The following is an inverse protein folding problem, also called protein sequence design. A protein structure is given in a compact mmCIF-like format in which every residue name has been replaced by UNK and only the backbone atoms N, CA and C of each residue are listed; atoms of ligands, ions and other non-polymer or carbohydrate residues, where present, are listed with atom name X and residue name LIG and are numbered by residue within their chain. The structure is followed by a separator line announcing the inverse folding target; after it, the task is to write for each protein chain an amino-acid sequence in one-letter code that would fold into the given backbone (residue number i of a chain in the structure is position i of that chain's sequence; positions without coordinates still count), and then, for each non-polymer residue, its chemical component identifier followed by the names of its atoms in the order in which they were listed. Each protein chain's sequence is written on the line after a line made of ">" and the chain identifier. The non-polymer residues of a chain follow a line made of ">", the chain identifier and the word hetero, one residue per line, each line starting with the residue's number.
data_IF_181207117528
#
_entry.id   IF_181207117528
#
_cell.length_a   1.000
_cell.length_b   1.000
_cell.length_c   1.000
_cell.angle_alpha   90.00
_cell.angle_beta   90.00
_cell.angle_gamma   90.00
#
_symmetry.space_group_name_H-M   'P 1'
#
loop_
_entity.id
_entity.type
_entity.pdbx_description
1 polymer ?
#
# COMPACT_ATOMS: atom_id res chain seq x y z
N UNK A 1 -8.73 -2.59 13.16
CA UNK A 1 -8.73 -1.05 12.74
C UNK A 1 -9.60 -0.80 11.52
N UNK A 2 -9.79 -1.31 10.20
CA UNK A 2 -10.13 -1.55 9.18
C UNK A 2 -11.53 -1.67 9.23
N UNK A 3 -11.99 -2.71 9.25
CA UNK A 3 -13.17 -3.65 9.18
C UNK A 3 -14.26 -3.11 10.65
N UNK A 4 -13.91 -3.02 11.47
CA UNK A 4 -14.14 -2.11 12.78
C UNK A 4 -14.62 -1.15 12.90
N UNK A 5 -13.75 -0.67 12.02
CA UNK A 5 -14.73 1.34 11.79
C UNK A 5 -15.36 1.12 10.53
N UNK A 6 -15.16 0.72 9.52
CA UNK A 6 -16.00 0.28 8.59
C UNK A 6 -16.68 -0.66 8.02
N UNK A 7 -17.68 -1.91 8.50
CA UNK A 7 -17.98 -2.85 8.46
C UNK A 7 -18.74 -3.11 7.68
N UNK A 8 -19.55 -2.66 6.91
CA UNK A 8 -20.36 -2.23 5.28
C UNK A 8 -19.15 -1.83 4.10
N UNK A 9 -18.25 -1.54 4.36
CA UNK A 9 -17.19 -1.19 2.99
C UNK A 9 -17.52 -2.42 2.39
N UNK A 10 -17.61 -1.97 0.93
CA UNK A 10 -17.17 -2.89 -0.48
C UNK A 10 -16.03 -2.52 -1.11
N UNK A 11 -15.69 -1.84 -1.22
CA UNK A 11 -14.41 -0.66 -1.99
C UNK A 11 -13.31 -0.46 -1.04
N UNK A 12 -12.39 -0.63 -1.23
CA UNK A 12 -10.50 -0.18 -0.82
C UNK A 12 -10.19 0.97 -1.75
N UNK A 13 -10.05 1.88 -1.47
CA UNK A 13 -9.07 2.92 -2.67
C UNK A 13 -7.89 2.61 -2.02
N UNK A 14 -7.15 2.83 -3.16
CA UNK A 14 -5.24 2.52 -2.88
C UNK A 14 -4.76 3.87 -3.57
N UNK A 15 -4.28 4.56 -3.31
CA UNK A 15 -3.24 5.51 -3.53
C UNK A 15 -1.56 5.07 -3.43
N UNK A 16 -1.07 4.99 -4.92
CA UNK A 16 0.44 4.40 -4.97
C UNK A 16 0.73 5.41 -5.66
N UNK A 17 2.34 5.31 -5.28
CA UNK A 17 3.24 5.86 -6.03
C UNK A 17 3.10 4.90 -7.46
N UNK A 18 4.28 5.33 -8.42
CA UNK A 18 4.56 4.56 -9.38
C UNK A 18 6.16 3.91 -9.58
N UNK A 19 6.52 3.85 -8.86
CA UNK A 19 7.82 3.32 -8.06
C UNK A 19 8.06 2.17 -7.44
N UNK A 20 8.95 1.47 -7.30
CA UNK A 20 9.62 0.16 -6.76
C UNK A 20 8.23 -1.17 -7.15
N UNK A 21 7.89 -1.83 -6.06
CA UNK A 21 6.95 -2.87 -5.62
C UNK A 21 5.67 -2.73 -6.36
N UNK A 22 5.11 -1.83 -5.63
CA UNK A 22 3.78 -1.29 -5.89
C UNK A 22 3.36 -0.26 -7.43
N UNK A 23 4.62 -0.14 -8.16
CA UNK A 23 4.53 0.33 -9.99
C UNK A 23 3.47 -0.09 -10.69
N UNK A 24 2.96 0.70 -11.18
CA UNK A 24 1.67 -0.16 -12.65
C UNK A 24 1.65 -0.43 -13.64
N UNK A 25 3.50 -0.95 -13.70
CA UNK A 25 3.08 -2.20 -14.40
C UNK A 25 3.85 -3.28 -13.67
N UNK A 26 3.44 -3.88 -12.89
CA UNK A 26 4.24 -4.92 -11.28
C UNK A 26 2.90 -5.81 -11.56
N UNK A 27 3.16 -6.88 -11.99
CA UNK A 27 2.44 -7.97 -12.20
C UNK A 27 2.31 -8.01 -10.71
N UNK A 28 3.28 -8.73 -9.82
CA UNK A 28 3.14 -8.83 -9.07
C UNK A 28 2.02 -8.56 -7.88
N UNK A 29 2.37 -6.83 -7.93
CA UNK A 29 1.55 -6.06 -7.27
C UNK A 29 -0.06 -6.33 -7.44
N UNK A 30 -0.50 -6.56 -8.93
CA UNK A 30 -1.84 -7.05 -8.86
C UNK A 30 -2.26 -8.23 -8.91
N UNK A 31 -1.30 -9.29 -8.85
CA UNK A 31 -1.64 -10.45 -8.57
C UNK A 31 -2.15 -10.23 -7.15
N UNK A 32 -1.07 -10.18 -5.98
CA UNK A 32 -1.00 -9.92 -4.69
C UNK A 32 -2.42 -9.29 -3.63
N UNK A 33 -2.67 -7.86 -5.00
CA UNK A 33 -3.83 -7.41 -4.89
C UNK A 33 -5.18 -8.21 -4.86
N UNK A 34 -5.08 -8.93 -6.26
CA UNK A 34 -6.09 -9.99 -6.44
C UNK A 34 -6.37 -11.03 -5.41
N UNK A 35 -5.06 -11.48 -4.99
CA UNK A 35 -5.23 -12.21 -3.64
C UNK A 35 -6.30 -11.68 -2.26
N UNK A 36 -5.52 -10.20 -2.31
CA UNK A 36 -6.40 -9.33 -1.28
C UNK A 36 -7.40 -8.78 -1.34
N UNK A 37 -8.38 -8.73 -2.76
CA UNK A 37 -9.74 -8.87 -3.09
C UNK A 37 -10.43 -9.76 -2.73
N UNK A 38 -9.83 -10.99 -3.24
CA UNK A 38 -10.32 -12.23 -3.09
C UNK A 38 -10.64 -13.06 -1.47
N UNK A 39 -9.60 -12.34 -0.63
CA UNK A 39 -9.60 -12.93 0.59
C UNK A 39 -10.14 -12.08 1.73
N UNK A 40 -10.52 -10.43 0.72
CA UNK A 40 -11.63 -9.69 1.81
C UNK A 40 -13.09 -9.20 0.97
N UNK A 41 -13.48 -9.74 -0.06
CA UNK A 41 -14.52 -9.52 -0.76
C UNK A 41 -14.96 -8.02 -0.76
N UNK A 42 -13.28 -7.30 -1.08
CA UNK A 42 -13.80 -5.87 -0.82
C UNK A 42 -13.24 -5.46 -2.80
N UNK A 43 -13.42 -4.58 -3.79
CA UNK A 43 -13.39 -4.03 -4.76
C UNK A 43 -12.31 -3.39 -4.03
N UNK A 44 -10.98 -3.81 -4.93
CA UNK A 44 -9.74 -2.83 -4.69
C UNK A 44 -9.56 -1.64 -5.65
N UNK A 45 -9.79 -0.68 -5.89
CA UNK A 45 -9.85 -0.11 -6.50
C UNK A 45 -7.84 0.84 -6.25
N UNK A 46 -7.41 0.87 -7.16
CA UNK A 46 -5.78 1.59 -7.31
C UNK A 46 -6.34 2.62 -8.31
N UNK A 47 -5.44 3.73 -7.55
CA UNK A 47 -4.97 4.88 -8.29
C UNK A 47 -3.82 5.75 -8.15
N UNK A 48 -2.83 5.56 -9.03
CA UNK A 48 -1.31 5.64 -8.93
C UNK A 48 -0.82 7.32 -9.53
N UNK A 49 -0.28 7.67 -8.62
CA UNK A 49 0.21 9.32 -8.86
C UNK A 49 0.90 9.42 -10.46
N UNK A 50 1.21 10.25 -11.27
CA UNK A 50 2.00 10.56 -11.70
C UNK A 50 3.51 10.33 -11.94
N UNK A 51 4.39 9.97 -12.06
CA UNK A 51 5.81 10.59 -12.53
C UNK A 51 6.23 11.56 -11.31
N UNK A 52 7.20 11.62 -10.74
CA UNK A 52 7.53 12.87 -10.14
C UNK A 52 6.43 13.65 -9.18
N UNK A 53 5.24 12.92 -9.03
CA UNK A 53 4.59 13.81 -7.42
C UNK A 53 4.23 12.87 -7.04
N UNK A 54 4.99 12.09 -6.28
CA UNK A 54 4.91 11.46 -5.12
C UNK A 54 4.83 12.73 -3.71
N UNK A 55 5.35 13.91 -3.84
CA UNK A 55 4.69 14.82 -3.30
C UNK A 55 3.53 15.22 -2.34
N UNK A 56 2.28 14.68 -3.60
CA UNK A 56 1.04 14.82 -3.26
C UNK A 56 0.47 13.53 -2.44
N UNK A 57 0.96 12.64 -2.23
CA UNK A 57 0.55 11.86 -1.85
C UNK A 57 0.85 12.20 -0.16
N UNK A 58 -0.14 11.94 0.81
CA UNK A 58 -1.10 12.58 1.69
C UNK A 58 -0.10 11.55 2.88
N UNK A 59 0.56 10.53 2.51
CA UNK A 59 1.36 9.98 3.68
C UNK A 59 3.19 10.58 4.07
N UNK A 60 3.37 11.21 2.63
CA UNK A 60 4.35 12.07 2.67
C UNK A 60 4.49 13.28 4.04
N UNK A 61 3.32 14.44 3.61
CA UNK A 61 3.31 15.23 4.49
C UNK A 61 2.93 14.69 6.09
N UNK A 62 1.51 13.85 6.58
CA UNK A 62 0.83 13.34 7.27
C UNK A 62 1.64 12.77 8.33
N UNK A 63 2.37 11.92 7.94
CA UNK A 63 3.78 10.78 8.86
C UNK A 63 4.92 11.04 8.75
N UNK A 64 5.29 10.59 7.27
CA UNK A 64 6.84 10.90 6.82
C UNK A 64 7.61 12.23 7.47
N UNK A 65 6.80 13.12 7.28
CA UNK A 65 7.85 14.34 7.54
C UNK A 65 7.86 14.43 9.22
N UNK A 66 7.06 14.30 9.96
CA UNK A 66 6.64 14.09 11.31
C UNK A 66 7.88 12.86 11.38
N UNK A 67 8.09 11.78 11.01
CA UNK A 67 8.70 10.51 11.85
C UNK A 67 10.46 11.37 11.34
N UNK A 68 10.47 11.80 10.29
CA UNK A 68 12.36 12.33 9.98
C UNK A 68 12.50 13.33 11.02
N UNK A 69 11.22 14.47 11.77
CA UNK A 69 11.76 15.43 12.84
C UNK A 69 12.12 14.89 14.06
N UNK A 70 11.04 13.64 14.41
CA UNK A 70 10.91 13.13 15.72
C UNK A 70 12.31 12.53 15.64
N UNK A 71 12.90 11.80 15.00
CA UNK A 71 14.44 10.94 14.78
C UNK A 71 15.63 11.92 14.27
N UNK A 72 15.03 13.40 14.09
CA UNK A 72 16.18 13.91 13.51
C UNK A 72 17.34 13.48 14.41
N UNK A 73 18.85 13.92 14.49
CA UNK A 73 19.69 13.66 14.49
C UNK A 73 20.21 12.08 16.08
N UNK A 74 19.36 11.21 15.74
CA UNK A 74 19.51 10.32 16.74
C UNK A 74 20.08 9.41 15.44
N UNK A 75 21.00 8.26 15.62
CA UNK A 75 21.33 7.17 14.99
C UNK A 75 20.78 6.45 15.51
N UNK A 76 20.33 5.58 13.61
CA UNK A 76 19.15 4.26 13.76
C UNK A 76 20.11 2.76 14.00
N UNK A 77 20.78 2.75 15.20
CA UNK A 77 21.95 2.37 15.33
C UNK A 77 21.47 0.45 15.49
N UNK A 78 19.73 -0.05 15.51
CA UNK A 78 18.95 -1.52 16.10
C UNK A 78 17.48 -0.68 15.82
N UNK A 79 17.12 -2.29 15.40
CA UNK A 79 15.69 -1.93 15.04
C UNK A 79 14.76 -1.76 15.80
N UNK A 80 15.32 -2.21 17.42
CA UNK A 80 14.28 -1.50 18.36
C UNK A 80 13.99 -0.08 18.39
N UNK A 81 15.26 0.44 18.42
CA UNK A 81 15.47 2.14 18.25
C UNK A 81 15.15 2.70 16.83
N UNK A 82 14.72 1.92 15.74
CA UNK A 82 13.79 2.41 14.38
C UNK A 82 12.33 2.43 15.11
N UNK A 83 11.66 1.19 15.74
CA UNK A 83 10.51 1.31 15.85
C UNK A 83 9.72 1.75 16.53
N UNK A 84 10.35 2.32 18.10
CA UNK A 84 10.04 2.99 18.87
C UNK A 84 10.49 4.86 18.64
N UNK A 85 11.49 4.76 17.99
CA UNK A 85 11.36 6.12 16.91
C UNK A 85 9.84 6.45 15.67
N UNK A 86 9.86 5.50 15.25
CA UNK A 86 8.51 5.70 14.17
C UNK A 86 6.97 6.12 15.22
N UNK A 87 7.44 4.58 16.20
CA UNK A 87 5.89 4.36 17.01
C UNK A 87 5.93 5.58 18.26
N UNK A 88 6.71 6.32 18.82
CA UNK A 88 6.90 7.76 19.43
C UNK A 88 6.49 8.80 18.84
N UNK A 89 6.16 9.06 17.01
CA UNK A 89 6.04 10.05 16.53
C UNK A 89 4.79 10.78 16.60
N UNK A 90 4.75 11.92 17.22
CA UNK A 90 3.14 12.63 17.68
C UNK A 90 3.19 14.25 16.79
N UNK A 91 2.32 14.48 16.71
CA UNK A 91 1.73 15.97 16.48
C UNK A 91 0.91 17.15 17.68
N UNK A 92 1.25 18.27 17.32
CA UNK A 92 0.14 18.98 17.28
C UNK A 92 -1.16 18.98 17.58
N UNK A 93 -1.60 17.76 16.61
CA UNK A 93 -2.85 17.55 15.94
C UNK A 93 -3.58 16.12 16.56
N UNK A 94 -2.69 15.62 17.51
CA UNK A 94 -2.81 14.05 17.77
C UNK A 94 -2.61 13.57 17.04
N UNK A 95 -1.52 12.82 16.01
CA UNK A 95 -1.18 11.65 15.52
C UNK A 95 -0.31 10.87 16.30
N UNK A 96 -1.03 9.85 16.07
CA UNK A 96 -0.74 8.53 16.79
C UNK A 96 -0.15 7.38 15.35
N UNK A 97 1.16 7.29 15.93
CA UNK A 97 1.68 6.00 14.84
C UNK A 97 2.34 4.84 15.90
N UNK A 98 1.45 4.26 15.16
CA UNK A 98 1.90 2.17 15.38
C UNK A 98 3.21 1.76 14.83
N UNK A 99 3.98 1.91 15.72
CA UNK A 99 5.06 0.91 14.65
C UNK A 99 5.32 -0.66 14.96
N UNK A 100 5.80 -1.47 13.99
CA UNK A 100 6.06 -3.29 14.56
C UNK A 100 6.97 -3.50 13.82
N UNK A 101 7.86 -4.66 14.06
CA UNK A 101 9.25 -4.88 13.25
C UNK A 101 8.85 -6.10 12.88
N UNK A 102 8.62 -6.06 11.27
CA UNK A 102 8.37 -7.54 10.74
C UNK A 102 9.22 -8.33 10.20
N UNK A 103 9.46 -9.50 10.74
CA UNK A 103 10.56 -10.46 11.13
C UNK A 103 10.19 -11.93 10.20
N UNK A 104 9.07 -11.50 8.63
CA UNK A 104 8.91 -12.41 8.24
C UNK A 104 9.86 -12.36 6.92
N UNK A 105 10.30 -13.77 6.63
CA UNK A 105 11.21 -13.68 5.30
C UNK A 105 10.27 -13.45 4.12
N UNK A 106 10.18 -12.93 2.82
CA UNK A 106 10.01 -12.67 1.87
C UNK A 106 10.65 -13.13 0.27
N UNK A 107 9.91 -14.25 -0.36
CA UNK A 107 10.50 -14.77 -1.14
C UNK A 107 11.19 -13.47 -2.49
N UNK A 108 12.23 -13.55 -2.72
CA UNK A 108 12.67 -12.40 -4.02
C UNK A 108 12.19 -13.64 -5.12
N UNK A 109 12.36 -12.54 -6.46
CA UNK A 109 12.71 -13.25 -7.36
C UNK A 109 11.11 -14.14 -8.11
N UNK A 110 9.80 -13.32 -7.34
CA UNK A 110 8.72 -13.66 -7.76
C UNK A 110 8.14 -13.16 -9.37
N UNK A 111 8.26 -13.77 -9.99
CA UNK A 111 7.39 -13.43 -11.54
C UNK A 111 5.98 -14.59 -11.64
N UNK A 112 5.16 -13.40 -12.19
CA UNK A 112 3.83 -13.50 -12.71
C UNK A 112 3.51 -14.10 -13.61
N UNK A 113 3.03 -14.92 -14.24
CA UNK A 113 3.08 -15.24 -16.09
C UNK A 113 1.95 -14.97 -16.24
N UNK A 114 2.19 -14.68 -17.91
CA UNK A 114 0.89 -13.92 -19.07
C UNK A 114 -0.56 -14.59 -18.54
N UNK A 115 -0.36 -15.87 -18.42
CA UNK A 115 -1.43 -16.51 -18.10
C UNK A 115 -2.84 -16.28 -16.93
N UNK A 116 -1.11 -16.36 -15.69
CA UNK A 116 -1.61 -15.81 -14.23
C UNK A 116 -2.46 -14.12 -14.17
N UNK A 117 -1.61 -13.57 -15.17
CA UNK A 117 -2.23 -12.32 -15.55
C UNK A 117 -3.05 -12.12 -15.90
N UNK A 118 -3.62 -12.83 -16.93
CA UNK A 118 -5.30 -12.74 -17.75
C UNK A 118 -6.36 -13.49 -16.83
N UNK A 119 -6.19 -14.15 -15.76
CA UNK A 119 -7.06 -14.42 -14.87
C UNK A 119 -7.25 -13.66 -13.96
N UNK A 120 -6.49 -12.38 -13.87
CA UNK A 120 -6.67 -11.39 -12.49
C UNK A 120 -8.33 -11.04 -13.38
N UNK A 121 -9.31 -10.61 -12.39
CA UNK A 121 -10.60 -9.55 -12.30
C UNK A 121 -10.07 -8.14 -12.50
N UNK A 122 -9.50 -7.61 -13.46
CA UNK A 122 -8.77 -6.69 -13.38
C UNK A 122 -9.76 -5.71 -14.27
N UNK A 123 -10.14 -4.34 -13.94
CA UNK A 123 -10.81 -3.84 -14.82
C UNK A 123 -10.40 -2.51 -14.69
N UNK A 124 -9.96 -1.97 -15.60
CA UNK A 124 -8.92 -1.26 -15.97
C UNK A 124 -9.97 0.39 -16.46
N UNK A 125 -9.46 1.32 -15.98
CA UNK A 125 -10.80 2.75 -16.03
C UNK A 125 -10.41 3.27 -17.20
N UNK A 126 -11.58 3.63 -18.02
CA UNK A 126 -11.35 4.48 -19.15
C UNK A 126 -10.57 5.52 -19.47
N UNK A 127 -10.05 6.60 -18.46
CA UNK A 127 -9.32 7.58 -18.41
C UNK A 127 -8.01 6.65 -17.42
N UNK A 128 -6.92 6.85 -17.97
CA UNK A 128 -5.24 6.46 -17.39
C UNK A 128 -5.46 4.87 -17.23
N UNK A 129 -6.18 3.79 -18.09
CA UNK A 129 -6.26 2.48 -17.43
C UNK A 129 -5.06 2.09 -17.24
N UNK A 130 -4.25 2.52 -17.51
CA UNK A 130 -2.57 2.09 -17.28
C UNK A 130 -2.50 2.17 -16.33
N UNK A 131 -2.63 3.17 -15.24
CA UNK A 131 -2.72 3.69 -14.22
C UNK A 131 -3.50 3.70 -13.03
N UNK A 132 -4.96 3.53 -13.86
CA UNK A 132 -6.20 3.31 -13.11
C UNK A 132 -7.10 1.92 -13.58
N UNK A 133 -7.03 1.26 -12.03
CA UNK A 133 -7.66 0.12 -12.46
C UNK A 133 -8.64 -0.21 -11.00
N UNK A 134 -9.28 -1.19 -11.37
CA UNK A 134 -10.01 -1.60 -9.94
C UNK A 134 -9.68 -3.64 -10.28
N UNK A 135 -9.51 -3.83 -8.76
CA UNK A 135 -9.30 -5.77 -8.84
C UNK A 135 -10.66 -5.95 -7.99
N UNK A 136 -11.42 -6.74 -8.53
CA UNK A 136 -12.91 -7.12 -8.31
C UNK A 136 -12.73 -8.34 -8.02
N UNK A 137 -13.03 -8.71 -5.92
CA UNK A 137 -13.39 -10.25 -6.07
C UNK A 137 -13.66 -11.32 -7.03
N UNK A 138 -12.72 -12.41 -7.20
CA UNK A 138 -13.26 -13.27 -7.77
C UNK A 138 -13.60 -14.39 -6.82
N UNK A 139 -15.07 -14.22 -7.25
CA UNK A 139 -16.53 -14.98 -6.45
C UNK A 139 -15.16 -16.75 -6.75
N UNK A 140 -15.59 -17.41 -5.49
CA UNK A 140 -14.94 -18.52 -5.57
C UNK A 140 -15.92 -19.45 -6.45
N UNK A 141 -15.33 -20.14 -7.49
CA UNK A 141 -15.82 -21.50 -8.17
C UNK A 141 -15.96 -22.51 -6.51
#
# INVERSE_FOLDING_TARGET
>A
MGQERYPEAKELLVTADLSGGNSARSRVWKAELQRLADATGLCISVCHFPPGTSKWNKVKHRLFSHISLNWRGRPLEDYETVVNLIGTTTNTKGLKVKARLDRRRYRTGVSVSPEDMHELHLVRATFHGDWKYVLVPRMDK
#
